data_IF_138417778469
#
_entry.id   IF_138417778469
#
_cell.length_a   1.000
_cell.length_b   1.000
_cell.length_c   1.000
_cell.angle_alpha   90.00
_cell.angle_beta   90.00
_cell.angle_gamma   90.00
#
_symmetry.space_group_name_H-M   'P 1'
#
loop_
_entity.id
_entity.type
_entity.pdbx_description
1 polymer ?
#
# COMPACT_ATOMS: atom_id res chain seq x y z
N UNK A 1 42.32 46.80 -15.74
CA UNK A 1 43.21 45.63 -15.82
C UNK A 1 42.61 44.23 -15.62
N UNK A 2 41.52 44.12 -16.25
CA UNK A 2 40.86 42.49 -15.92
C UNK A 2 41.90 41.18 -16.42
N UNK A 3 42.31 40.13 -15.53
CA UNK A 3 43.32 39.47 -15.91
C UNK A 3 42.67 37.98 -16.64
N UNK A 4 42.44 37.77 -17.93
CA UNK A 4 41.44 36.77 -18.29
C UNK A 4 42.23 35.45 -17.73
N UNK A 5 40.74 34.68 -17.07
CA UNK A 5 41.55 33.19 -16.96
C UNK A 5 40.98 32.58 -18.28
N UNK A 6 42.38 31.90 -18.51
CA UNK A 6 42.17 30.68 -19.49
C UNK A 6 41.10 29.57 -19.18
N UNK A 7 40.19 29.63 -20.66
CA UNK A 7 38.88 28.75 -20.52
C UNK A 7 39.40 27.17 -20.63
N UNK A 8 40.58 26.92 -20.70
CA UNK A 8 41.26 25.16 -20.67
C UNK A 8 41.12 24.44 -19.53
N UNK A 9 41.55 25.96 -18.44
CA UNK A 9 41.18 25.14 -16.64
C UNK A 9 40.13 24.75 -16.43
N UNK A 10 39.02 25.08 -17.11
CA UNK A 10 37.81 24.82 -16.31
C UNK A 10 37.43 23.18 -16.77
N UNK A 11 37.43 23.28 -17.90
CA UNK A 11 37.06 21.33 -18.63
C UNK A 11 37.88 20.29 -18.10
N UNK A 12 39.13 20.65 -17.70
CA UNK A 12 40.30 19.49 -17.34
C UNK A 12 39.82 19.10 -15.78
N UNK A 13 39.20 20.12 -14.77
CA UNK A 13 38.76 20.38 -13.07
C UNK A 13 37.05 19.68 -13.77
N UNK A 14 36.29 19.89 -14.39
CA UNK A 14 34.88 19.34 -14.38
C UNK A 14 35.14 17.76 -15.25
N UNK A 15 36.17 17.53 -15.76
CA UNK A 15 35.94 15.88 -16.13
C UNK A 15 36.55 15.19 -15.31
N UNK A 16 37.60 15.51 -14.22
CA UNK A 16 38.13 14.83 -13.24
C UNK A 16 37.16 14.31 -12.64
N UNK A 17 36.61 15.75 -12.17
CA UNK A 17 35.46 15.68 -11.06
C UNK A 17 34.31 14.77 -11.08
N UNK A 18 33.40 14.69 -12.79
CA UNK A 18 32.86 13.37 -13.50
C UNK A 18 33.35 12.08 -13.35
N UNK A 19 34.47 11.88 -13.24
CA UNK A 19 34.81 10.32 -13.49
C UNK A 19 35.33 10.11 -12.03
N UNK A 20 35.68 10.79 -11.25
CA UNK A 20 35.61 10.89 -9.92
C UNK A 20 34.04 10.24 -9.02
N UNK A 21 32.73 10.68 -9.73
CA UNK A 21 31.60 10.27 -9.16
C UNK A 21 31.38 9.71 -10.01
N UNK A 22 31.55 9.12 -11.02
CA UNK A 22 31.12 7.54 -11.47
C UNK A 22 32.07 6.50 -11.09
N UNK A 23 33.02 6.43 -10.47
CA UNK A 23 33.75 5.78 -9.71
C UNK A 23 32.88 5.46 -8.25
N UNK A 24 31.97 6.36 -7.67
CA UNK A 24 31.12 5.87 -6.51
C UNK A 24 30.10 4.94 -7.16
N UNK A 25 30.92 3.88 -6.84
CA UNK A 25 29.81 2.22 -6.09
C UNK A 25 28.64 1.95 -6.68
N UNK A 26 29.18 1.61 -8.56
CA UNK A 26 27.91 0.48 -8.60
C UNK A 26 27.72 -0.38 -7.68
N UNK A 27 26.69 -0.75 -6.78
CA UNK A 27 26.59 -1.85 -5.89
C UNK A 27 27.14 -3.37 -6.88
N UNK A 28 28.22 -3.87 -6.37
CA UNK A 28 29.12 -5.15 -7.05
C UNK A 28 27.63 -6.28 -7.46
N UNK A 29 26.40 -6.26 -8.05
CA UNK A 29 25.57 -7.04 -7.85
C UNK A 29 26.39 -7.99 -8.76
N UNK A 30 27.20 -8.98 -8.44
CA UNK A 30 27.54 -10.21 -8.36
C UNK A 30 27.23 -11.26 -7.54
N UNK A 31 25.66 -11.20 -6.90
CA UNK A 31 25.37 -12.47 -5.93
C UNK A 31 24.91 -13.19 -7.21
N UNK A 32 24.99 -14.48 -6.81
CA UNK A 32 24.57 -15.39 -7.37
C UNK A 32 23.40 -15.41 -7.11
N UNK A 33 21.71 -16.14 -8.51
CA UNK A 33 20.61 -16.32 -7.98
C UNK A 33 20.55 -16.57 -6.98
N UNK A 34 21.26 -17.81 -6.26
CA UNK A 34 21.01 -18.36 -5.09
C UNK A 34 20.88 -17.26 -3.73
N UNK A 35 22.01 -16.76 -3.58
CA UNK A 35 22.23 -15.74 -2.49
C UNK A 35 21.45 -15.00 -2.55
N UNK A 36 20.60 -13.87 -3.76
CA UNK A 36 19.51 -13.11 -3.55
C UNK A 36 18.40 -14.05 -3.08
N UNK A 37 18.31 -14.95 -3.71
CA UNK A 37 17.13 -15.53 -2.92
C UNK A 37 16.83 -16.11 -1.40
N UNK A 38 18.12 -16.38 -0.99
CA UNK A 38 18.79 -16.38 0.54
C UNK A 38 18.52 -15.48 1.45
N UNK A 39 19.02 -13.98 0.94
CA UNK A 39 18.97 -13.14 1.64
C UNK A 39 17.30 -12.32 1.27
N UNK A 40 17.06 -12.56 0.50
CA UNK A 40 15.23 -12.22 -0.10
C UNK A 40 14.80 -13.18 0.88
N UNK A 41 14.52 -14.16 1.40
CA UNK A 41 13.92 -15.03 1.86
C UNK A 41 14.17 -14.97 3.75
N UNK A 42 15.25 -14.00 4.16
CA UNK A 42 15.89 -13.51 5.30
C UNK A 42 14.75 -12.42 5.25
N UNK A 43 14.69 -11.72 4.77
CA UNK A 43 14.31 -10.63 4.89
C UNK A 43 13.11 -10.67 5.17
N UNK A 44 12.36 -11.60 4.02
CA UNK A 44 10.66 -12.22 4.44
C UNK A 44 10.77 -12.42 6.13
N UNK A 45 11.32 -13.11 6.38
CA UNK A 45 11.19 -13.74 7.89
C UNK A 45 10.92 -12.72 9.03
N UNK A 46 11.29 -11.31 8.68
CA UNK A 46 10.90 -10.45 9.08
C UNK A 46 9.11 -9.71 9.31
N UNK A 47 8.44 -10.26 8.02
CA UNK A 47 7.04 -10.09 8.11
C UNK A 47 6.90 -11.35 8.43
N UNK A 48 5.57 -10.96 9.65
CA UNK A 48 4.87 -11.96 10.39
C UNK A 48 3.29 -11.79 9.60
N UNK A 49 2.32 -13.08 9.09
CA UNK A 49 1.48 -12.59 9.21
C UNK A 49 0.53 -13.17 7.55
N UNK A 50 -0.55 -12.00 7.32
CA UNK A 50 -0.54 -11.95 5.90
C UNK A 50 -0.12 -11.12 4.65
N UNK A 51 0.83 -10.60 5.38
CA UNK A 51 2.39 -10.17 4.21
C UNK A 51 2.83 -11.01 3.95
N UNK A 52 3.34 -12.27 4.89
CA UNK A 52 4.52 -13.15 4.13
C UNK A 52 4.11 -13.85 3.13
N UNK A 53 2.81 -14.38 4.11
CA UNK A 53 1.51 -15.49 2.99
C UNK A 53 1.57 -14.79 1.55
N UNK A 54 1.11 -13.61 1.32
CA UNK A 54 0.55 -12.94 0.16
C UNK A 54 2.12 -12.66 -0.60
N UNK A 55 3.52 -12.32 0.08
CA UNK A 55 4.56 -11.92 -1.06
C UNK A 55 5.19 -13.32 -1.35
N UNK A 56 5.04 -14.63 -0.42
CA UNK A 56 5.54 -15.62 -0.29
C UNK A 56 4.65 -16.93 -1.27
N UNK A 57 4.04 -17.62 -0.43
CA UNK A 57 2.74 -18.29 -1.08
C UNK A 57 1.98 -17.77 -2.28
N UNK A 58 1.56 -16.34 -2.03
CA UNK A 58 0.77 -15.47 -3.53
C UNK A 58 1.68 -16.19 -4.53
N UNK A 59 2.74 -15.33 -5.43
CA UNK A 59 3.17 -15.96 -6.61
C UNK A 59 3.65 -17.43 -6.95
N UNK A 60 3.82 -18.30 -5.93
CA UNK A 60 4.16 -19.78 -6.17
C UNK A 60 2.90 -20.24 -6.25
N UNK A 61 1.79 -20.06 -5.77
CA UNK A 61 0.18 -20.36 -6.25
C UNK A 61 0.12 -20.02 -7.69
N UNK A 62 -0.07 -18.57 -7.59
CA UNK A 62 -0.45 -17.93 -9.12
C UNK A 62 0.10 -18.48 -9.85
N UNK A 63 2.13 -19.26 -10.23
CA UNK A 63 2.93 -19.63 -10.61
C UNK A 63 2.15 -21.39 -11.30
N UNK A 64 1.63 -21.92 -10.54
CA UNK A 64 1.40 -23.23 -10.13
C UNK A 64 0.01 -22.88 -11.14
N UNK A 65 -0.81 -22.50 -11.01
CA UNK A 65 -1.68 -21.79 -11.79
C UNK A 65 -1.60 -21.48 -13.07
N UNK A 66 -0.84 -20.67 -13.61
CA UNK A 66 -0.85 -20.02 -14.59
C UNK A 66 0.29 -21.26 -15.87
N UNK A 67 1.22 -22.38 -14.84
CA UNK A 67 1.88 -23.20 -15.39
C UNK A 67 0.33 -24.44 -15.84
N UNK A 68 -0.71 -24.49 -15.23
CA UNK A 68 -1.94 -25.37 -15.47
C UNK A 68 -2.53 -25.10 -16.73
N UNK A 69 -2.52 -23.51 -16.28
CA UNK A 69 -3.49 -22.75 -17.67
C UNK A 69 -2.53 -23.02 -18.58
N UNK A 70 -1.42 -23.00 -18.65
CA UNK A 70 -0.89 -22.99 -20.43
C UNK A 70 -0.51 -24.65 -21.06
N UNK A 71 -0.65 -25.34 -19.78
CA UNK A 71 -0.59 -26.87 -20.00
C UNK A 71 -1.94 -26.71 -20.86
N UNK A 72 -3.53 -26.81 -20.35
CA UNK A 72 -4.49 -26.85 -20.69
C UNK A 72 -4.69 -26.39 -21.98
N UNK A 73 -4.06 -24.82 -22.22
CA UNK A 73 -4.21 -24.28 -23.21
C UNK A 73 -3.64 -25.06 -24.56
N UNK A 74 -2.68 -25.62 -24.39
CA UNK A 74 -1.87 -26.09 -25.62
C UNK A 74 -2.94 -27.87 -25.68
N UNK A 75 -3.60 -28.25 -24.95
CA UNK A 75 -3.98 -29.83 -24.79
C UNK A 75 -5.61 -29.59 -25.19
N UNK A 76 -6.35 -28.08 -24.68
CA UNK A 76 -7.98 -27.97 -25.13
C UNK A 76 -8.43 -27.06 -26.01
N UNK A 77 -6.88 -26.01 -25.78
CA UNK A 77 -7.64 -24.61 -26.51
C UNK A 77 -7.59 -23.53 -25.53
N UNK A 78 -7.00 -22.38 -25.78
CA UNK A 78 -6.76 -21.24 -25.01
C UNK A 78 -8.42 -20.56 -24.88
N UNK A 79 -8.99 -20.63 -25.39
CA UNK A 79 -10.37 -20.09 -25.43
C UNK A 79 -11.65 -21.25 -24.32
N UNK A 80 -11.47 -22.43 -24.59
CA UNK A 80 -12.18 -23.37 -23.51
C UNK A 80 -11.50 -23.74 -21.86
N UNK A 81 -9.82 -23.71 -22.18
CA UNK A 81 -9.08 -23.35 -20.93
C UNK A 81 -9.09 -21.70 -20.07
N UNK A 82 -9.67 -20.57 -20.93
CA UNK A 82 -10.76 -19.40 -19.96
C UNK A 82 -11.53 -19.79 -19.88
N UNK A 83 -12.05 -20.34 -20.17
CA UNK A 83 -13.89 -20.72 -20.04
C UNK A 83 -13.95 -21.79 -19.03
N UNK A 84 -13.09 -22.53 -18.60
CA UNK A 84 -13.54 -24.11 -17.42
C UNK A 84 -12.61 -22.89 -16.20
N UNK A 85 -11.25 -21.89 -16.91
CA UNK A 85 -10.97 -21.23 -15.68
C UNK A 85 -11.80 -20.44 -14.69
N UNK A 86 -12.54 -19.61 -15.64
CA UNK A 86 -13.92 -18.37 -14.78
C UNK A 86 -15.02 -19.65 -14.48
N UNK A 87 -14.96 -20.72 -14.97
CA UNK A 87 -16.31 -21.50 -14.60
C UNK A 87 -17.74 -21.74 -15.36
N UNK A 88 -17.35 -20.62 -16.64
CA UNK A 88 -18.65 -20.52 -17.27
C UNK A 88 -18.98 -21.66 -18.24
N UNK A 89 -18.20 -22.92 -18.44
CA UNK A 89 -17.97 -24.22 -18.84
C UNK A 89 -17.63 -25.95 -18.00
N UNK A 90 -18.19 -26.20 -17.80
CA UNK A 90 -18.25 -27.58 -16.76
C UNK A 90 -17.07 -28.23 -17.31
N UNK A 91 -16.14 -28.93 -16.86
CA UNK A 91 -15.05 -29.90 -17.14
C UNK A 91 -15.41 -31.34 -17.49
N UNK A 92 -17.17 -31.17 -17.65
CA UNK A 92 -17.82 -32.41 -17.65
C UNK A 92 -18.66 -32.24 -19.24
N UNK A 93 -18.39 -30.95 -19.84
CA UNK A 93 -19.31 -30.75 -21.10
C UNK A 93 -18.25 -31.68 -22.18
N UNK A 94 -19.47 -31.69 -23.07
CA UNK A 94 -18.72 -33.12 -24.35
C UNK A 94 -17.85 -32.43 -25.06
N UNK A 95 -17.81 -30.98 -25.16
CA UNK A 95 -17.09 -30.25 -26.02
C UNK A 95 -15.36 -30.52 -25.68
N UNK A 96 -15.62 -31.34 -24.50
CA UNK A 96 -13.83 -30.99 -23.65
C UNK A 96 -13.54 -32.71 -24.01
N UNK A 97 -12.54 -32.84 -24.64
CA UNK A 97 -12.22 -34.05 -25.12
C UNK A 97 -11.41 -35.09 -24.21
N UNK A 98 -11.11 -33.97 -23.22
CA UNK A 98 -9.57 -35.12 -22.09
C UNK A 98 -10.30 -33.96 -20.83
N UNK A 99 -11.65 -34.82 -20.04
CA UNK A 99 -11.99 -34.13 -19.02
C UNK A 99 -11.47 -33.86 -17.51
N UNK A 100 -10.42 -35.14 -17.36
CA UNK A 100 -9.32 -35.42 -16.31
C UNK A 100 -8.11 -34.01 -16.21
N UNK A 101 -8.02 -33.81 -17.24
CA UNK A 101 -6.56 -32.69 -17.45
C UNK A 101 -7.55 -31.43 -17.03
N UNK A 102 -8.62 -31.15 -17.76
CA UNK A 102 -9.11 -29.67 -17.16
C UNK A 102 -10.03 -29.64 -15.63
N UNK A 103 -10.11 -30.91 -15.33
CA UNK A 103 -11.00 -30.80 -14.00
C UNK A 103 -9.95 -29.85 -12.45
N UNK A 104 -8.56 -29.95 -12.76
CA UNK A 104 -7.66 -29.51 -11.82
C UNK A 104 -7.65 -28.15 -11.67
N UNK A 105 -7.63 -27.12 -13.36
CA UNK A 105 -7.86 -26.38 -13.92
C UNK A 105 -9.33 -25.68 -12.84
N UNK A 106 -10.06 -26.24 -13.52
CA UNK A 106 -11.25 -25.92 -12.95
C UNK A 106 -11.50 -25.58 -11.16
N UNK A 107 -11.48 -26.68 -10.79
CA UNK A 107 -10.54 -26.27 -8.91
C UNK A 107 -10.16 -25.74 -8.90
N UNK A 108 -9.07 -25.41 -9.51
CA UNK A 108 -8.07 -24.12 -9.18
C UNK A 108 -8.79 -22.56 -9.45
N UNK A 109 -9.61 -22.49 -10.17
CA UNK A 109 -10.35 -21.50 -10.52
C UNK A 109 -11.41 -21.16 -9.69
N UNK A 110 -11.93 -22.09 -8.89
CA UNK A 110 -12.66 -21.85 -7.98
C UNK A 110 -12.09 -21.63 -6.20
N UNK A 111 -10.52 -22.00 -5.99
CA UNK A 111 -10.00 -21.68 -5.27
C UNK A 111 -9.42 -20.68 -4.91
N UNK A 112 -9.00 -20.41 -6.37
CA UNK A 112 -8.48 -18.60 -6.09
C UNK A 112 -9.85 -17.54 -5.92
N UNK A 113 -10.77 -17.61 -5.78
CA UNK A 113 -11.82 -16.28 -5.77
C UNK A 113 -12.08 -16.73 -3.96
N UNK A 114 -12.02 -17.32 -3.24
CA UNK A 114 -12.44 -17.46 -1.82
C UNK A 114 -11.01 -16.92 -1.06
N UNK A 115 -10.16 -17.27 -1.86
CA UNK A 115 -8.42 -16.83 -1.08
C UNK A 115 -8.24 -15.51 -1.76
N UNK A 116 -8.50 -14.65 -2.78
CA UNK A 116 -8.22 -13.26 -3.03
C UNK A 116 -9.72 -12.75 -2.29
N UNK A 117 -10.53 -12.79 -1.95
CA UNK A 117 -11.18 -12.38 -1.39
C UNK A 117 -10.89 -12.61 0.43
N UNK A 118 -10.55 -13.25 0.79
CA UNK A 118 -10.53 -13.58 2.31
C UNK A 118 -8.88 -12.76 2.55
N UNK A 119 -8.10 -12.51 1.28
CA UNK A 119 -7.15 -11.68 2.02
C UNK A 119 -7.09 -10.43 1.36
N UNK A 120 -8.59 -9.88 0.50
CA UNK A 120 -8.75 -8.45 0.77
C UNK A 120 -9.56 -7.83 2.34
N UNK A 121 -10.48 -9.25 2.67
CA UNK A 121 -11.10 -9.28 3.80
C UNK A 121 -10.23 -9.10 5.25
N UNK A 122 -9.27 -10.03 4.93
CA UNK A 122 -8.09 -9.61 5.75
C UNK A 122 -7.39 -8.44 6.09
N UNK A 123 -7.01 -7.89 4.93
CA UNK A 123 -6.36 -6.71 4.97
C UNK A 123 -6.65 -5.92 5.20
N UNK A 124 -8.06 -5.51 4.95
CA UNK A 124 -9.05 -4.48 5.30
C UNK A 124 -9.46 -4.70 7.23
N UNK A 125 -10.07 -5.71 7.90
CA UNK A 125 -9.87 -6.18 9.03
C UNK A 125 -8.39 -5.85 10.00
N UNK A 126 -7.05 -6.43 9.11
CA UNK A 126 -5.59 -6.30 9.77
C UNK A 126 -5.65 -4.53 10.00
N UNK A 127 -6.29 -3.67 10.13
CA UNK A 127 -6.56 -2.18 9.71
C UNK A 127 -6.12 -2.51 11.49
N UNK A 128 -4.93 -2.07 12.29
CA UNK A 128 -4.74 -1.93 13.62
C UNK A 128 -5.49 -0.98 14.37
N UNK A 129 -6.63 -0.65 14.36
CA UNK A 129 -7.57 0.06 15.26
C UNK A 129 -7.68 -0.14 16.41
N UNK A 130 -7.30 -1.59 16.28
CA UNK A 130 -8.03 -1.97 17.92
C UNK A 130 -7.52 -2.77 19.28
N UNK A 131 -5.65 -2.81 19.30
CA UNK A 131 -5.15 -3.13 20.22
C UNK A 131 -3.77 -2.56 20.76
N UNK A 132 -3.53 -1.60 21.30
CA UNK A 132 -2.56 -1.17 22.27
C UNK A 132 -2.40 0.39 22.11
N UNK A 133 -3.45 1.55 21.46
CA UNK A 133 -3.05 2.77 21.83
C UNK A 133 -3.52 3.71 22.83
N UNK A 134 -2.94 3.01 24.18
CA UNK A 134 -3.70 3.44 25.55
C UNK A 134 -2.57 4.59 26.41
N UNK A 135 -1.33 4.67 25.34
CA UNK A 135 -0.56 5.28 26.42
C UNK A 135 0.69 6.37 24.94
N UNK A 136 0.48 6.41 23.35
CA UNK A 136 0.70 7.20 22.89
C UNK A 136 -0.06 8.59 22.10
N UNK A 137 -1.78 8.44 22.50
CA UNK A 137 -2.48 9.63 21.81
C UNK A 137 -2.49 10.76 23.01
N UNK A 138 -1.42 10.96 23.49
CA UNK A 138 -1.28 12.13 24.33
C UNK A 138 -0.57 12.99 23.37
N UNK A 139 0.12 12.24 22.48
CA UNK A 139 1.20 13.19 21.83
C UNK A 139 0.53 13.45 20.26
N UNK A 140 -0.66 13.28 19.78
CA UNK A 140 -1.07 13.97 18.62
C UNK A 140 -1.68 15.04 18.69
N UNK A 141 -0.72 15.87 18.01
CA UNK A 141 -1.39 17.37 17.89
C UNK A 141 -2.86 17.50 17.88
N UNK A 142 -3.66 18.27 18.77
CA UNK A 142 -5.35 18.51 18.62
C UNK A 142 -5.22 19.63 17.70
N UNK A 143 -6.17 19.71 16.99
CA UNK A 143 -6.53 21.14 16.32
C UNK A 143 -6.81 22.57 16.97
N UNK A 144 -6.74 22.07 18.79
CA UNK A 144 -7.02 23.06 19.66
C UNK A 144 -5.55 23.42 19.83
N UNK A 145 -4.25 22.67 19.54
CA UNK A 145 -2.76 23.35 20.42
C UNK A 145 -2.30 24.35 19.69
N UNK A 146 -1.87 25.04 20.48
CA UNK A 146 -1.41 26.03 20.47
C UNK A 146 0.09 26.36 19.39
N UNK A 147 0.78 24.66 19.63
CA UNK A 147 1.49 24.65 19.18
C UNK A 147 2.37 24.86 17.44
N UNK A 148 1.99 25.52 17.04
CA UNK A 148 1.68 26.24 16.06
C UNK A 148 2.39 24.62 14.59
N UNK A 149 2.14 22.97 14.78
CA UNK A 149 1.96 22.06 13.87
C UNK A 149 0.88 22.04 13.29
N UNK A 150 -0.13 22.80 13.24
CA UNK A 150 -1.16 22.31 12.44
C UNK A 150 -1.66 23.86 11.92
N UNK A 151 -1.77 24.30 10.60
CA UNK A 151 -2.07 25.75 10.11
C UNK A 151 -3.37 26.06 10.82
N UNK A 152 -3.34 27.03 11.08
CA UNK A 152 -5.17 27.94 11.39
C UNK A 152 -6.24 27.35 10.37
N UNK A 153 -5.55 28.11 8.97
CA UNK A 153 -6.70 28.02 7.84
C UNK A 153 -7.46 26.69 7.97
N UNK A 154 -6.19 25.83 8.10
CA UNK A 154 -6.65 24.07 8.32
C UNK A 154 -8.04 23.75 8.80
N UNK A 155 -7.10 24.27 10.16
CA UNK A 155 -8.47 24.16 11.33
C UNK A 155 -9.62 24.48 11.16
N UNK A 156 -9.16 25.44 10.99
CA UNK A 156 -11.10 25.93 10.30
C UNK A 156 -11.78 25.37 9.31
N UNK A 157 -11.27 25.18 8.51
CA UNK A 157 -11.71 24.68 7.07
C UNK A 157 -11.74 22.81 7.72
N UNK A 158 -11.64 22.26 8.57
CA UNK A 158 -11.87 20.88 8.90
C UNK A 158 -12.57 20.95 9.81
N UNK A 159 -13.06 22.07 10.68
CA UNK A 159 -14.28 22.30 11.78
C UNK A 159 -15.45 22.12 11.17
N UNK A 160 -15.52 23.43 9.86
CA UNK A 160 -16.36 23.62 8.97
C UNK A 160 -17.07 22.07 8.64
N UNK A 161 -16.23 20.89 7.95
CA UNK A 161 -16.79 20.38 7.84
C UNK A 161 -17.50 19.25 8.48
N UNK A 162 -17.40 19.43 9.95
CA UNK A 162 -17.98 19.27 11.08
C UNK A 162 -19.01 19.88 11.67
N UNK A 163 -19.68 21.12 10.71
CA UNK A 163 -20.26 22.06 11.17
C UNK A 163 -20.52 22.79 12.29
N UNK A 164 -18.78 23.23 12.84
CA UNK A 164 -18.53 23.98 13.07
C UNK A 164 -18.36 23.12 15.24
N UNK A 165 -18.37 21.75 15.07
CA UNK A 165 -18.29 20.38 16.20
C UNK A 165 -16.95 20.59 16.12
N UNK A 166 -15.79 21.60 17.06
CA UNK A 166 -14.63 21.25 17.28
C UNK A 166 -14.21 19.93 17.83
N UNK A 167 -14.73 19.76 18.50
CA UNK A 167 -14.88 18.43 19.81
C UNK A 167 -14.47 17.36 18.85
N UNK A 168 -16.09 16.90 17.99
CA UNK A 168 -16.25 16.18 17.09
C UNK A 168 -15.16 16.15 16.04
N UNK A 169 -14.77 17.06 15.42
CA UNK A 169 -13.50 17.46 14.57
C UNK A 169 -12.08 17.06 14.80
N UNK A 170 -12.00 17.04 16.03
CA UNK A 170 -10.44 16.38 17.08
C UNK A 170 -10.73 15.20 16.88
N UNK A 171 -11.52 14.97 17.85
CA UNK A 171 -11.86 13.29 17.72
C UNK A 171 -11.94 12.58 16.37
N UNK A 172 -11.77 13.14 15.81
CA UNK A 172 -12.06 12.57 13.98
C UNK A 172 -10.21 12.89 13.18
N UNK A 173 -10.19 14.18 13.58
CA UNK A 173 -8.60 14.21 13.17
C UNK A 173 -7.57 13.34 14.09
N UNK A 174 -7.53 13.08 15.20
CA UNK A 174 -6.95 12.62 16.20
C UNK A 174 -7.10 11.13 15.71
N UNK A 175 -8.13 10.66 15.18
CA UNK A 175 -8.36 9.26 14.21
C UNK A 175 -7.24 9.42 12.77
N UNK A 176 -7.84 10.35 12.44
CA UNK A 176 -7.22 10.33 10.78
C UNK A 176 -5.78 10.03 11.36
N UNK A 177 -5.07 11.09 12.16
CA UNK A 177 -3.00 11.05 11.94
C UNK A 177 -2.80 9.56 12.65
N UNK A 178 -3.74 9.19 13.22
CA UNK A 178 -3.51 7.85 13.71
C UNK A 178 -3.38 6.58 13.10
N UNK A 179 -4.57 6.85 11.79
CA UNK A 179 -4.28 6.33 10.67
C UNK A 179 -2.56 6.19 10.30
N UNK A 180 -2.56 7.33 9.64
CA UNK A 180 -1.41 7.75 9.39
C UNK A 180 0.21 7.29 9.79
N UNK A 181 -0.10 7.22 10.90
CA UNK A 181 1.13 6.52 11.87
C UNK A 181 1.35 5.24 12.35
N UNK A 182 -0.06 4.78 11.63
CA UNK A 182 0.08 3.10 11.42
C UNK A 182 0.34 2.63 10.18
N UNK A 183 0.31 3.57 8.97
CA UNK A 183 0.74 3.11 7.93
C UNK A 183 2.51 3.37 7.24
N UNK A 184 2.76 2.51 6.54
CA UNK A 184 4.05 2.63 6.05
C UNK A 184 4.76 3.33 4.83
N UNK A 185 4.08 4.38 5.05
CA UNK A 185 3.78 5.65 4.47
C UNK A 185 4.52 6.81 5.37
N UNK A 186 5.08 6.10 6.78
CA UNK A 186 5.60 7.03 8.15
C UNK A 186 6.85 6.34 8.56
N UNK A 187 8.25 6.81 7.86
CA UNK A 187 9.48 5.90 8.42
C UNK A 187 9.03 5.32 9.69
N UNK A 188 9.19 3.89 9.94
CA UNK A 188 9.26 3.20 11.15
C UNK A 188 10.46 3.21 11.82
N UNK A 189 11.69 3.63 10.97
CA UNK A 189 12.90 3.66 11.87
C UNK A 189 13.14 5.58 12.23
N UNK A 190 11.97 6.95 12.12
CA UNK A 190 12.29 7.86 12.37
C UNK A 190 12.10 7.86 13.82
N UNK A 191 12.50 8.59 14.27
CA UNK A 191 12.37 9.91 15.84
C UNK A 191 10.91 9.85 15.87
N UNK A 192 10.41 9.90 17.05
CA UNK A 192 8.90 9.59 17.27
C UNK A 192 8.19 10.96 17.09
N UNK A 193 9.10 11.76 16.98
CA UNK A 193 8.33 13.50 16.65
C UNK A 193 8.45 13.62 15.39
N UNK A 194 9.88 12.81 14.28
CA UNK A 194 9.22 13.13 13.08
C UNK A 194 8.33 11.98 12.47
N UNK A 195 7.84 11.01 13.18
CA UNK A 195 6.75 9.82 12.60
C UNK A 195 5.90 10.88 12.96
N UNK A 196 5.74 11.48 13.71
CA UNK A 196 4.93 12.38 14.25
C UNK A 196 4.56 13.58 13.37
N UNK A 197 4.89 14.37 12.87
CA UNK A 197 5.68 15.26 11.66
C UNK A 197 4.90 14.76 10.44
N UNK A 198 5.48 13.83 9.51
CA UNK A 198 5.33 12.90 8.75
C UNK A 198 3.78 12.32 8.64
N UNK A 199 3.56 12.17 9.37
CA UNK A 199 1.87 11.41 9.87
C UNK A 199 0.73 12.59 9.56
N UNK A 200 1.01 13.71 10.36
CA UNK A 200 0.36 15.33 10.01
C UNK A 200 0.63 15.54 8.67
N UNK A 201 1.59 16.09 8.45
CA UNK A 201 1.86 16.43 6.66
C UNK A 201 1.01 15.19 5.92
N UNK A 202 1.24 13.69 5.88
CA UNK A 202 0.68 12.88 5.08
C UNK A 202 -0.98 12.83 5.30
N UNK A 203 -1.52 13.11 6.20
CA UNK A 203 -2.84 13.80 6.75
C UNK A 203 -3.54 15.01 6.47
N UNK A 204 -2.87 15.93 6.22
CA UNK A 204 -3.09 17.20 5.56
C UNK A 204 -3.06 17.14 4.09
N UNK A 205 -2.05 16.49 3.69
CA UNK A 205 -2.20 16.14 2.10
C UNK A 205 -2.92 15.48 1.60
N UNK A 206 -3.37 14.52 2.08
CA UNK A 206 -4.86 13.15 1.93
C UNK A 206 -5.72 14.03 2.15
N UNK A 207 -6.22 14.74 3.11
CA UNK A 207 -7.29 15.63 3.42
C UNK A 207 -7.52 16.72 2.18
N UNK A 208 -6.90 17.44 1.92
CA UNK A 208 -6.93 18.77 0.53
C UNK A 208 -6.78 18.33 -0.84
N UNK A 209 -6.39 16.91 -0.73
CA UNK A 209 -6.13 16.25 -1.94
C UNK A 209 -7.54 15.90 -2.56
N UNK A 210 -8.65 15.61 -1.21
CA UNK A 210 -9.89 15.64 -1.38
C UNK A 210 -10.73 16.38 -2.39
N UNK A 211 -11.56 15.94 -3.07
CA UNK A 211 -12.76 16.61 -4.09
C UNK A 211 -13.52 17.74 -2.93
N UNK A 212 -13.58 18.90 -3.05
CA UNK A 212 -14.32 19.88 -1.65
C UNK A 212 -15.55 19.11 -1.48
N UNK A 213 -16.26 18.58 -2.20
CA UNK A 213 -17.58 17.84 -2.08
C UNK A 213 -17.43 16.63 -0.80
N UNK A 214 -16.32 16.15 -0.78
CA UNK A 214 -15.94 14.77 -0.16
C UNK A 214 -15.95 15.48 1.43
N UNK A 215 -16.97 14.32 2.67
CA UNK A 215 -16.76 14.40 3.71
C UNK A 215 -15.98 13.57 4.92
N UNK A 216 -15.46 14.26 5.79
CA UNK A 216 -14.51 13.37 7.05
C UNK A 216 -14.70 12.23 6.65
N UNK A 217 -13.48 11.89 6.11
CA UNK A 217 -13.91 9.80 6.01
C UNK A 217 -14.06 8.63 7.41
N UNK A 218 -14.80 9.74 8.42
CA UNK A 218 -14.98 9.05 9.60
C UNK A 218 -16.44 9.32 9.88
N UNK A 219 -17.09 10.36 9.31
CA UNK A 219 -18.14 10.92 9.76
C UNK A 219 -18.70 9.57 8.74
N UNK A 220 -20.15 9.36 9.17
CA UNK A 220 -21.16 8.02 8.28
C UNK A 220 -21.96 9.65 7.52
N UNK A 221 -22.20 8.44 6.58
CA UNK A 221 -22.98 9.50 4.80
C UNK A 221 -24.28 9.74 5.79
N UNK A 222 -25.01 11.31 5.18
CA UNK A 222 -26.18 11.81 6.06
C UNK A 222 -27.27 11.21 5.60
N UNK A 223 -27.61 10.35 5.07
CA UNK A 223 -28.94 9.43 4.90
C UNK A 223 -28.35 8.56 5.52
N UNK A 224 -27.17 8.00 6.42
CA UNK A 224 -27.52 7.56 7.76
C UNK A 224 -27.76 7.84 9.32
N UNK A 225 -27.36 8.76 9.12
CA UNK A 225 -27.49 10.06 10.55
C UNK A 225 -29.03 10.22 10.55
N UNK A 226 -30.28 10.38 9.65
CA UNK A 226 -31.58 10.51 9.99
C UNK A 226 -32.68 9.73 10.90
N UNK A 227 -31.85 8.63 10.33
CA UNK A 227 -32.83 7.05 11.02
C UNK A 227 -32.78 6.71 12.17
N UNK A 228 -31.41 7.24 12.73
CA UNK A 228 -31.04 7.49 14.36
C UNK A 228 -31.49 8.33 15.30
N UNK A 229 -32.03 9.22 14.95
CA UNK A 229 -33.20 10.55 15.55
C UNK A 229 -34.36 10.62 15.84
N UNK A 230 -34.71 9.62 15.58
CA UNK A 230 -36.96 9.57 15.53
C UNK A 230 -36.48 9.96 17.33
N UNK A 231 -37.63 10.77 18.30
CA UNK A 231 -37.50 10.95 19.56
C UNK A 231 -38.01 9.38 20.00
#
# INVERSE_FOLDING_TARGET
MLRGKSPGAFLTTWLKSSIALADRKLPRWREGPIDFIHRWRRGLAQHRGIRYWLLVQGPLVLLGLATLFIINGFVIGWEKAYNVTVQITSPWDEEIAQPWVAMPLSLAGWLVWPSVTGAVVGYVLADPTGGRARSGTSLIPRLDSDDGQIDEPFARRFEQLHRGRRKKANTHWVKIVGRFLSTDAVNSNAHSQRKMEQAVAAAIAFLNAMPGEMRCPICPPPELAEEGSLP
#
